data_IF_519621924550
#
_entry.id   IF_519621924550
#
_cell.length_a   1.000
_cell.length_b   1.000
_cell.length_c   1.000
_cell.angle_alpha   90.00
_cell.angle_beta   90.00
_cell.angle_gamma   90.00
#
_symmetry.space_group_name_H-M   'P 1'
#
loop_
_entity.id
_entity.type
_entity.pdbx_description
1 polymer ?
#
# COMPACT_ATOMS: atom_id res chain seq x y z
N UNK A 1 5.78 -3.99 8.00
CA UNK A 1 6.37 -3.12 7.17
C UNK A 1 5.53 -2.57 6.80
N UNK A 2 5.62 -0.98 7.04
CA UNK A 2 4.90 0.06 6.30
C UNK A 2 5.96 1.30 6.04
N UNK A 3 5.40 2.20 4.72
CA UNK A 3 6.14 3.03 4.10
C UNK A 3 6.06 3.21 2.63
N UNK A 4 7.30 3.63 2.17
CA UNK A 4 7.56 4.08 0.67
C UNK A 4 7.77 2.14 0.05
N UNK A 5 7.53 1.94 -1.17
CA UNK A 5 7.90 0.72 -1.38
C UNK A 5 8.41 1.05 -3.03
N UNK A 6 8.19 2.56 -3.71
CA UNK A 6 8.70 2.81 -4.58
C UNK A 6 8.56 1.69 -5.84
N UNK A 7 6.95 0.42 -5.56
CA UNK A 7 6.90 -0.43 -6.56
C UNK A 7 5.22 -0.83 -6.48
N UNK A 8 4.93 -1.00 -7.79
CA UNK A 8 3.55 -2.03 -7.97
C UNK A 8 3.61 -2.87 -8.87
N UNK A 9 2.71 -3.78 -9.09
CA UNK A 9 2.61 -5.19 -10.31
C UNK A 9 2.41 -4.09 -11.30
N UNK A 10 1.72 -2.87 -11.73
CA UNK A 10 1.75 -2.40 -12.80
C UNK A 10 2.96 -2.72 -13.70
N UNK A 11 4.00 -2.42 -12.89
CA UNK A 11 5.67 -2.20 -13.29
C UNK A 11 6.43 -3.49 -13.56
N UNK A 12 6.11 -4.84 -13.00
CA UNK A 12 6.70 -6.30 -13.14
C UNK A 12 7.10 -6.26 -14.52
N UNK A 13 6.30 -5.96 -15.68
CA UNK A 13 6.64 -6.23 -17.16
C UNK A 13 8.03 -5.74 -16.79
N UNK A 14 8.28 -4.89 -16.83
CA UNK A 14 9.78 -4.32 -16.45
C UNK A 14 10.87 -5.45 -16.06
N UNK A 15 11.81 -6.25 -16.92
CA UNK A 15 12.78 -7.11 -16.86
C UNK A 15 13.64 -7.68 -15.70
N UNK A 16 13.23 -7.24 -13.91
CA UNK A 16 13.90 -6.95 -13.49
C UNK A 16 13.93 -8.02 -11.95
N UNK A 17 15.10 -8.32 -11.38
CA UNK A 17 15.26 -8.95 -10.22
C UNK A 17 14.47 -8.81 -9.26
N UNK A 18 13.38 -9.06 -8.52
CA UNK A 18 12.53 -8.48 -7.59
C UNK A 18 11.80 -7.59 -7.87
N UNK A 19 11.10 -7.53 -8.35
CA UNK A 19 10.27 -6.97 -8.73
C UNK A 19 8.80 -6.48 -7.78
N UNK A 20 7.34 -5.85 -7.72
CA UNK A 20 6.36 -5.98 -6.79
C UNK A 20 5.82 -7.27 -6.44
N UNK A 21 5.61 -8.23 -7.31
CA UNK A 21 5.15 -9.61 -7.52
C UNK A 21 5.88 -10.58 -6.67
N UNK A 22 7.02 -10.38 -6.90
CA UNK A 22 7.98 -11.78 -5.94
C UNK A 22 8.56 -10.83 -4.92
N UNK A 23 8.35 -9.74 -3.95
CA UNK A 23 7.76 -9.19 -2.90
C UNK A 23 6.88 -9.58 -1.68
N UNK A 24 5.89 -9.12 -2.60
CA UNK A 24 4.18 -9.91 -2.24
C UNK A 24 4.00 -11.33 -1.92
N UNK A 25 4.78 -12.55 -3.13
CA UNK A 25 4.81 -13.73 -3.10
C UNK A 25 5.61 -13.95 -1.99
N UNK A 26 6.68 -13.39 -1.60
CA UNK A 26 8.09 -13.93 -0.52
C UNK A 26 7.16 -13.56 0.70
N UNK A 27 6.47 -12.11 0.92
CA UNK A 27 5.67 -11.98 1.72
C UNK A 27 4.09 -13.04 2.44
N UNK A 28 3.54 -13.33 1.06
CA UNK A 28 2.60 -14.42 1.50
C UNK A 28 2.66 -15.54 1.68
N UNK A 29 4.15 -16.20 1.69
CA UNK A 29 4.58 -17.13 1.54
C UNK A 29 4.85 -17.44 3.52
N UNK A 30 5.15 -15.81 4.07
CA UNK A 30 4.99 -15.91 5.45
C UNK A 30 3.80 -15.34 6.19
N UNK A 31 2.66 -15.48 5.56
CA UNK A 31 1.52 -14.92 6.29
C UNK A 31 1.56 -13.59 6.44
N UNK A 32 2.10 -12.93 5.43
CA UNK A 32 2.61 -11.12 5.53
C UNK A 32 1.42 -11.07 4.41
N UNK A 33 0.55 -9.96 4.44
CA UNK A 33 -0.64 -9.33 3.74
C UNK A 33 -0.52 -7.61 3.43
N UNK A 34 -0.84 -7.38 2.36
CA UNK A 34 -0.88 -5.96 2.08
C UNK A 34 -2.63 -5.80 2.77
N UNK A 35 -2.41 -5.09 3.92
CA UNK A 35 -3.80 -4.19 5.09
C UNK A 35 -4.70 -3.22 3.47
N UNK A 36 -4.07 -2.80 2.70
CA UNK A 36 -5.10 -2.20 1.53
C UNK A 36 -5.97 -3.28 0.63
N UNK A 37 -5.20 -4.26 0.07
CA UNK A 37 -5.69 -5.00 -0.71
C UNK A 37 -7.03 -6.24 -0.30
N UNK A 38 -6.49 -6.42 1.75
CA UNK A 38 -7.53 -7.17 2.47
C UNK A 38 -8.77 -6.15 2.51
N UNK A 39 -8.65 -4.85 2.35
CA UNK A 39 -9.91 -4.37 3.12
C UNK A 39 -10.27 -3.92 1.65
N UNK A 40 -9.67 -3.59 0.66
CA UNK A 40 -10.70 -2.92 -0.62
C UNK A 40 -11.10 -4.21 -1.26
N UNK A 41 -10.33 -5.46 -1.01
CA UNK A 41 -10.96 -6.66 -2.34
C UNK A 41 -10.13 -6.17 -3.42
N UNK A 42 -9.17 -5.99 -3.30
CA UNK A 42 -8.56 -5.92 -4.59
C UNK A 42 -7.19 -6.30 -5.13
N UNK A 43 -6.88 -6.92 -6.85
CA UNK A 43 -5.53 -7.05 -6.63
C UNK A 43 -4.39 -6.09 -6.54
N UNK A 44 -3.33 -6.69 -6.46
CA UNK A 44 -1.85 -6.34 -6.54
C UNK A 44 -2.17 -5.30 -8.00
N UNK A 45 -1.74 -4.46 -8.07
CA UNK A 45 -1.75 -3.34 -9.60
C UNK A 45 -3.51 -2.82 -10.19
N UNK A 46 -4.23 -2.88 -9.23
CA UNK A 46 -5.46 -2.17 -9.43
C UNK A 46 -5.61 -1.77 -8.15
N UNK A 47 -5.21 -0.63 -7.68
CA UNK A 47 -5.26 0.17 -6.35
C UNK A 47 -6.05 1.68 -6.94
N UNK A 48 -7.39 1.65 -6.39
CA UNK A 48 -8.34 2.50 -6.95
C UNK A 48 -7.61 3.79 -6.16
N UNK A 49 -7.18 3.70 -5.22
CA UNK A 49 -6.92 4.77 -4.08
C UNK A 49 -5.45 4.84 -4.26
N UNK A 50 -4.82 6.37 -4.83
CA UNK A 50 -3.42 6.39 -4.99
C UNK A 50 -2.74 6.97 -3.71
N UNK A 51 -1.75 6.71 -3.36
CA UNK A 51 -0.62 7.39 -1.95
C UNK A 51 0.55 8.76 -2.53
N UNK A 52 0.80 8.39 -3.91
CA UNK A 52 1.53 9.21 -5.01
C UNK A 52 1.16 9.95 -5.73
N UNK A 53 1.71 10.85 -6.05
CA UNK A 53 1.34 11.94 -7.44
C UNK A 53 2.50 12.63 -8.03
N UNK A 54 3.36 12.09 -9.21
CA UNK A 54 4.34 12.25 -9.80
C UNK A 54 4.21 14.00 -9.94
N UNK A 55 5.17 14.54 -9.43
CA UNK A 55 5.59 16.31 -9.70
C UNK A 55 4.34 16.66 -8.95
N UNK A 56 3.68 16.05 -7.88
CA UNK A 56 2.37 17.00 -7.21
C UNK A 56 1.06 17.12 -8.36
N UNK A 57 1.08 16.37 -9.41
CA UNK A 57 0.20 16.26 -10.72
C UNK A 57 -0.95 14.84 -10.55
N UNK A 58 -1.84 15.80 -9.72
CA UNK A 58 -3.43 15.11 -9.95
C UNK A 58 -3.54 13.62 -11.13
N UNK A 59 -2.89 14.07 -12.31
CA UNK A 59 -3.10 13.37 -13.70
C UNK A 59 -2.03 12.15 -13.23
N UNK A 60 -1.18 12.05 -12.51
CA UNK A 60 -0.35 10.77 -12.62
C UNK A 60 -0.13 10.24 -11.12
N UNK A 61 -1.03 9.67 -10.87
CA UNK A 61 -1.43 9.29 -9.87
C UNK A 61 -0.95 7.47 -9.58
N UNK A 62 -0.44 7.53 -8.31
CA UNK A 62 0.20 5.66 -8.10
C UNK A 62 0.13 5.56 -6.92
N UNK A 63 -0.02 4.01 -6.78
CA UNK A 63 -0.43 3.64 -4.95
C UNK A 63 1.37 3.43 -5.03
N UNK A 64 1.86 3.52 -4.20
CA UNK A 64 3.60 2.48 -4.11
C UNK A 64 3.45 3.16 -2.23
N UNK A 65 2.65 3.37 -1.61
CA UNK A 65 3.03 3.14 -0.28
C UNK A 65 2.30 2.50 0.56
N UNK A 66 2.72 1.30 0.73
CA UNK A 66 2.22 -0.31 1.75
C UNK A 66 1.82 -0.24 2.72
N UNK A 67 0.87 -0.60 3.12
CA UNK A 67 1.44 -1.95 4.44
C UNK A 67 0.97 -2.98 4.75
N UNK A 68 2.00 -4.27 4.87
CA UNK A 68 2.01 -5.25 4.85
C UNK A 68 2.05 -6.18 6.18
N UNK A 69 1.58 -6.86 6.96
CA UNK A 69 0.87 -7.42 8.02
C UNK A 69 0.89 -8.70 8.56
N UNK A 70 1.22 -9.22 9.70
CA UNK A 70 1.41 -10.83 9.73
C UNK A 70 -0.73 -10.81 9.58
N UNK A 71 -0.63 -12.04 9.49
CA UNK A 71 -2.15 -12.48 9.15
C UNK A 71 -2.87 -12.21 11.22
N UNK A 72 -2.23 -11.85 11.62
CA UNK A 72 -2.58 -12.05 13.24
C UNK A 72 -3.08 -11.02 13.63
N UNK A 73 -2.35 -9.77 13.45
CA UNK A 73 -2.98 -7.84 13.15
C UNK A 73 -4.30 -7.77 12.55
N UNK A 74 -4.03 -8.47 11.18
CA UNK A 74 -5.39 -8.73 10.41
C UNK A 74 -6.75 -8.98 11.14
N UNK A 75 -6.40 -10.53 11.82
CA UNK A 75 -7.73 -10.55 12.31
C UNK A 75 -8.04 -10.00 13.70
N UNK A 76 -7.48 -8.96 14.26
CA UNK A 76 -7.76 -8.40 15.40
C UNK A 76 -8.57 -7.36 14.61
N UNK A 77 -8.53 -6.75 14.25
CA UNK A 77 -9.36 -6.10 12.86
C UNK A 77 -8.60 -4.46 13.03
N UNK A 78 -8.59 -3.94 11.57
CA UNK A 78 -7.68 -2.96 11.29
C UNK A 78 -8.81 -1.99 10.63
N UNK A 79 -8.61 -0.60 10.18
CA UNK A 79 -8.94 0.15 9.18
C UNK A 79 -7.70 0.64 8.71
N UNK A 80 -7.95 0.89 7.50
CA UNK A 80 -6.90 1.43 6.33
C UNK A 80 -7.41 2.89 5.51
N UNK A 81 -6.84 4.16 5.59
CA UNK A 81 -7.39 5.41 5.25
C UNK A 81 -6.29 6.43 4.84
N UNK A 82 -6.42 6.42 3.31
CA UNK A 82 -5.98 7.47 2.35
C UNK A 82 -5.91 8.59 2.27
N UNK A 83 -5.22 9.72 2.43
CA UNK A 83 -5.26 11.42 2.45
C UNK A 83 -5.94 11.70 0.90
N UNK A 84 -6.80 12.91 0.96
CA UNK A 84 -6.54 13.37 -0.08
C UNK A 84 -5.78 14.60 -1.04
N UNK A 85 -5.46 14.50 -2.43
CA UNK A 85 -4.81 14.95 -3.04
C UNK A 85 -4.73 17.01 -2.52
N UNK A 86 -6.09 17.16 -2.37
CA UNK A 86 -6.45 18.39 -2.62
C UNK A 86 -6.03 19.28 -1.28
N UNK A 87 -5.52 17.93 0.44
CA UNK A 87 -5.28 18.29 1.26
C UNK A 87 -3.44 18.57 1.45
N UNK A 88 -2.78 17.92 0.46
CA UNK A 88 -1.28 17.56 0.92
C UNK A 88 -0.62 17.67 -0.18
N UNK A 89 -0.79 17.51 -1.71
CA UNK A 89 -0.02 18.64 -2.67
C UNK A 89 0.66 19.34 -2.70
N UNK A 90 0.23 20.43 -1.59
CA UNK A 90 0.79 21.25 -1.39
C UNK A 90 2.32 21.59 -1.10
N UNK A 91 2.17 20.21 -0.08
CA UNK A 91 3.36 20.09 1.07
C UNK A 91 4.09 18.87 0.45
N UNK A 92 3.87 18.09 0.00
CA UNK A 92 4.06 16.79 -0.47
C UNK A 92 3.73 16.02 -2.10
N UNK A 93 3.66 15.22 -2.58
CA UNK A 93 4.04 14.66 -3.47
C UNK A 93 3.32 13.15 -2.96
N UNK A 94 3.42 13.05 -1.62
CA UNK A 94 2.63 11.73 -1.53
C UNK A 94 1.48 12.33 -0.24
N UNK A 95 0.17 11.48 -0.58
CA UNK A 95 -0.63 11.44 0.77
C UNK A 95 -0.52 10.58 1.49
N UNK A 96 -0.82 10.72 2.66
CA UNK A 96 -0.70 9.32 3.97
C UNK A 96 -1.46 8.51 4.27
N UNK A 97 -1.17 7.39 4.33
CA UNK A 97 -1.68 5.99 4.76
C UNK A 97 -1.84 6.23 5.76
N UNK A 98 -3.06 6.12 6.43
CA UNK A 98 -3.03 5.90 8.01
C UNK A 98 -3.40 4.38 8.45
N UNK A 99 -3.27 4.17 9.39
CA UNK A 99 -3.86 2.42 10.01
C UNK A 99 -4.41 2.32 10.83
N UNK A 100 -5.35 2.17 11.37
CA UNK A 100 -6.00 2.32 12.97
C UNK A 100 -5.96 0.93 13.25
N UNK A 101 -5.07 0.32 14.24
CA UNK A 101 -5.01 -0.86 14.46
C UNK A 101 -5.93 -1.68 15.75
N UNK A 102 -7.13 -2.64 16.09
CA UNK A 102 -7.01 -2.89 16.98
C UNK A 102 -5.70 -3.91 18.14
N UNK A 103 -5.82 -3.30 19.32
CA UNK A 103 -4.53 -4.19 19.36
C UNK A 103 -4.96 -4.90 21.12
N UNK A 104 -5.41 -5.87 20.91
CA UNK A 104 -5.43 -7.02 21.78
C UNK A 104 -4.57 -6.52 22.73
N UNK A 105 -4.72 -6.19 23.92
CA UNK A 105 -3.77 -5.80 25.30
C UNK A 105 -4.24 -7.79 25.68
N UNK A 106 -2.78 -7.99 26.21
CA UNK A 106 -3.34 -9.56 26.79
C UNK A 106 -3.22 -9.43 28.08
#
# INVERSE_FOLDING_TARGET
MLGDFNSNSIWDNRATVGNHSDIVDLFGKKDINSLYHVQERTEQGEEGHPTFFMNRNVNKPYHIDYCFVSNKIINNGFNINIGKAEDWLDISDHVPLVIDLKIKTK
#
